data_IF_132473444124
#
_entry.id   IF_132473444124
#
_cell.length_a   1.000
_cell.length_b   1.000
_cell.length_c   1.000
_cell.angle_alpha   90.00
_cell.angle_beta   90.00
_cell.angle_gamma   90.00
#
_symmetry.space_group_name_H-M   'P 1'
#
loop_
_entity.id
_entity.type
_entity.pdbx_description
1 polymer ?
#
# COMPACT_ATOMS: atom_id res chain seq x y z
N UNK A 1 16.33 -31.68 26.58
CA UNK A 1 16.10 -30.17 26.02
C UNK A 1 15.89 -30.02 24.77
N UNK A 2 14.97 -30.28 24.23
CA UNK A 2 14.27 -29.97 22.77
C UNK A 2 13.05 -29.10 22.55
N UNK A 3 12.28 -29.09 23.85
CA UNK A 3 10.56 -28.55 23.60
C UNK A 3 10.59 -27.26 23.96
N UNK A 4 11.73 -26.48 24.33
CA UNK A 4 11.99 -25.08 24.81
C UNK A 4 12.64 -24.63 23.21
N UNK A 5 12.73 -24.58 22.42
CA UNK A 5 13.28 -24.06 21.23
C UNK A 5 12.11 -24.07 19.91
N UNK A 6 11.24 -25.08 20.38
CA UNK A 6 10.04 -24.90 19.25
C UNK A 6 8.51 -23.88 19.43
N UNK A 7 8.82 -23.41 20.39
CA UNK A 7 7.67 -22.48 20.93
C UNK A 7 7.96 -21.08 20.92
N UNK A 8 8.98 -20.67 20.40
CA UNK A 8 9.09 -19.19 19.93
C UNK A 8 8.92 -19.42 17.98
N UNK A 9 9.92 -20.43 17.63
CA UNK A 9 9.40 -19.86 16.24
C UNK A 9 8.43 -20.01 15.52
N UNK A 10 7.01 -20.15 15.84
CA UNK A 10 5.88 -20.05 15.50
C UNK A 10 5.17 -18.78 15.49
N UNK A 11 5.22 -18.20 16.61
CA UNK A 11 4.89 -16.98 16.71
C UNK A 11 5.47 -16.08 16.20
N UNK A 12 7.08 -16.32 16.03
CA UNK A 12 7.68 -15.25 14.88
C UNK A 12 7.49 -15.36 13.48
N UNK A 13 7.11 -16.54 12.76
CA UNK A 13 6.77 -16.78 11.58
C UNK A 13 5.37 -16.33 11.66
N UNK A 14 3.96 -16.19 12.69
CA UNK A 14 3.25 -15.15 12.02
C UNK A 14 2.94 -14.21 12.20
N UNK A 15 4.15 -13.23 12.94
CA UNK A 15 3.84 -12.04 13.02
C UNK A 15 4.57 -11.48 11.73
N UNK A 16 5.46 -12.47 11.02
CA UNK A 16 6.00 -11.96 9.78
C UNK A 16 5.08 -11.67 8.58
N UNK A 17 4.21 -13.12 8.54
CA UNK A 17 2.82 -13.29 7.83
C UNK A 17 1.51 -11.71 7.63
N UNK A 18 1.64 -11.10 9.06
CA UNK A 18 0.93 -10.10 9.13
C UNK A 18 1.57 -9.00 8.73
N UNK A 19 2.90 -8.83 8.56
CA UNK A 19 3.27 -7.94 7.67
C UNK A 19 3.09 -7.62 6.02
N UNK A 20 2.96 -8.67 5.64
CA UNK A 20 2.79 -8.87 4.03
C UNK A 20 1.47 -8.63 3.67
N UNK A 21 0.42 -8.46 4.96
CA UNK A 21 -0.83 -8.36 4.03
C UNK A 21 -0.54 -6.75 3.94
N UNK A 22 -0.67 -5.75 4.18
CA UNK A 22 -0.68 -4.10 3.91
C UNK A 22 0.34 -3.78 2.47
N UNK A 23 1.43 -4.59 2.02
CA UNK A 23 1.42 -3.87 0.91
C UNK A 23 0.84 -3.25 0.16
N UNK A 24 1.04 -2.42 0.01
CA UNK A 24 -0.21 -1.39 -1.20
C UNK A 24 -0.11 -1.72 -2.67
N UNK A 25 -1.15 -2.82 -2.85
CA UNK A 25 -1.61 -3.17 -4.58
C UNK A 25 -0.95 -1.73 -5.38
N UNK A 26 -0.55 -2.29 -6.81
CA UNK A 26 -0.41 -1.20 -7.78
C UNK A 26 -1.01 -2.36 -8.97
N UNK A 27 -1.65 -1.30 -9.82
CA UNK A 27 -2.43 -1.51 -10.84
C UNK A 27 -1.81 -0.90 -11.89
N UNK A 28 -1.46 -1.35 -13.28
CA UNK A 28 -1.07 -0.47 -14.26
C UNK A 28 -2.08 -0.35 -15.26
N UNK A 29 -2.58 0.91 -16.39
CA UNK A 29 -3.70 1.11 -16.68
C UNK A 29 -2.57 1.60 -18.05
N UNK A 30 -2.91 1.32 -19.59
CA UNK A 30 -2.62 1.90 -20.35
C UNK A 30 -3.57 2.74 -20.99
N UNK A 31 -2.79 4.30 -21.34
CA UNK A 31 -3.95 5.15 -21.33
C UNK A 31 -3.18 6.37 -22.76
N UNK A 32 -4.00 7.27 -23.42
CA UNK A 32 -2.92 8.30 -23.56
C UNK A 32 -2.86 8.99 -22.67
N UNK A 33 -1.39 9.50 -23.09
CA UNK A 33 -0.51 10.07 -22.44
C UNK A 33 0.60 9.46 -21.71
N UNK A 34 0.37 8.30 -21.84
CA UNK A 34 1.49 7.21 -21.08
C UNK A 34 0.49 6.41 -20.21
N UNK A 35 1.28 5.81 -19.25
CA UNK A 35 1.08 4.56 -18.15
C UNK A 35 0.18 5.37 -16.89
N UNK A 36 -1.41 4.52 -16.86
CA UNK A 36 -2.00 5.21 -15.32
C UNK A 36 -1.13 4.12 -14.41
N UNK A 37 -0.61 4.97 -13.35
CA UNK A 37 -0.21 4.01 -12.12
C UNK A 37 -1.05 3.84 -10.95
N UNK A 38 -1.46 2.98 -10.43
CA UNK A 38 -3.03 3.17 -9.48
C UNK A 38 -2.22 2.46 -7.90
N UNK A 39 -2.24 3.17 -6.92
CA UNK A 39 -1.76 2.31 -6.17
C UNK A 39 -3.37 3.22 -5.04
N UNK A 40 -3.07 1.52 -4.32
CA UNK A 40 -3.94 1.42 -3.49
C UNK A 40 -3.68 2.07 -1.72
N UNK A 41 -4.33 2.75 -1.51
CA UNK A 41 -3.73 3.67 -0.33
C UNK A 41 -4.25 3.03 1.34
N UNK A 42 -5.63 2.52 0.80
CA UNK A 42 -6.73 2.22 1.89
C UNK A 42 -7.71 2.43 2.01
N UNK A 43 -8.75 1.54 2.28
CA UNK A 43 -10.39 2.02 1.70
C UNK A 43 -10.25 2.08 0.64
N UNK A 44 -10.99 3.25 0.14
CA UNK A 44 -11.38 3.83 -1.10
C UNK A 44 -10.15 5.17 -1.62
N UNK A 45 -9.43 4.98 -0.62
CA UNK A 45 -8.10 6.08 -0.45
C UNK A 45 -6.99 5.38 -1.88
N UNK A 46 -7.13 6.41 -2.76
CA UNK A 46 -6.30 6.03 -4.05
C UNK A 46 -5.16 6.57 -4.84
N UNK A 47 -4.26 6.20 -4.98
CA UNK A 47 -3.27 7.51 -5.39
C UNK A 47 -3.06 6.88 -7.04
N UNK A 48 -3.19 8.31 -8.38
CA UNK A 48 -3.33 7.63 -9.52
C UNK A 48 -1.80 8.75 -9.72
N UNK A 49 -0.64 7.74 -10.63
CA UNK A 49 -0.12 8.64 -11.11
C UNK A 49 0.34 8.75 -12.98
N UNK A 50 0.55 9.45 -13.44
CA UNK A 50 0.47 9.54 -15.26
C UNK A 50 0.84 10.94 -15.53
N UNK A 51 2.12 10.74 -16.51
CA UNK A 51 3.15 11.81 -16.71
C UNK A 51 3.42 12.67 -15.82
N UNK A 52 3.77 11.48 -14.62
CA UNK A 52 4.41 12.72 -13.71
C UNK A 52 3.92 13.67 -12.52
N UNK A 53 2.18 13.56 -12.78
CA UNK A 53 1.22 14.01 -11.90
C UNK A 53 1.30 12.58 -11.22
N UNK A 54 0.65 13.53 -9.84
CA UNK A 54 0.51 12.76 -8.57
C UNK A 54 -1.22 13.37 -8.23
N UNK A 55 -2.30 12.42 -8.33
CA UNK A 55 -3.62 12.70 -7.79
C UNK A 55 -3.75 11.90 -6.77
N UNK A 56 -4.44 12.22 -5.53
CA UNK A 56 -5.00 11.44 -4.47
C UNK A 56 -6.26 11.44 -4.57
N UNK A 57 -7.33 10.56 -4.77
CA UNK A 57 -8.72 10.65 -4.10
C UNK A 57 -9.43 9.96 -3.28
N UNK A 58 -10.34 10.74 -2.54
CA UNK A 58 -10.47 10.52 -1.00
C UNK A 58 -9.17 10.02 -0.07
N UNK A 59 -8.58 11.30 0.42
CA UNK A 59 -7.58 10.99 1.31
C UNK A 59 -8.14 10.95 2.75
N UNK A 60 -8.51 9.63 3.31
CA UNK A 60 -9.13 9.27 4.67
C UNK A 60 -8.13 8.96 5.38
N UNK A 61 -7.43 9.76 6.03
CA UNK A 61 -6.30 9.63 7.23
C UNK A 61 -6.43 8.32 8.31
N UNK A 62 -7.38 8.17 8.61
CA UNK A 62 -8.11 6.79 9.31
C UNK A 62 -8.11 6.29 9.10
N UNK A 63 -7.97 5.63 7.92
CA UNK A 63 -8.40 4.41 6.71
C UNK A 63 -7.37 4.09 5.83
N UNK A 64 -6.44 4.77 5.75
CA UNK A 64 -5.15 5.00 4.70
C UNK A 64 -4.32 5.24 5.49
N UNK A 65 -3.08 4.74 4.94
CA UNK A 65 -2.03 5.39 5.33
C UNK A 65 -1.26 6.34 4.33
N UNK A 66 -1.50 7.43 4.62
CA UNK A 66 -1.19 8.34 3.73
C UNK A 66 0.74 9.05 3.99
N UNK A 67 1.17 8.48 4.80
CA UNK A 67 2.59 8.99 5.07
C UNK A 67 3.57 7.87 4.04
N UNK A 68 3.37 7.37 3.30
CA UNK A 68 3.83 6.61 2.21
C UNK A 68 2.97 7.23 0.82
N UNK A 69 2.16 7.96 0.68
CA UNK A 69 1.98 8.39 -0.58
C UNK A 69 2.66 9.74 -0.70
N UNK A 70 2.78 10.07 -2.58
CA UNK A 70 3.63 11.14 -3.18
C UNK A 70 3.05 12.36 -2.53
N UNK A 71 3.20 12.95 -2.65
CA UNK A 71 2.98 14.81 -3.20
C UNK A 71 2.07 14.66 -3.71
N UNK A 72 0.89 15.14 -3.45
CA UNK A 72 -0.19 15.06 -4.79
C UNK A 72 0.04 16.50 -5.11
N UNK A 73 -0.29 16.76 -6.49
CA UNK A 73 -0.44 17.41 -7.42
C UNK A 73 -1.91 18.03 -7.61
N UNK A 74 -3.07 17.21 -6.82
CA UNK A 74 -4.64 16.82 -6.55
C UNK A 74 -4.85 16.66 -6.28
N UNK A 75 -5.81 16.51 -5.01
CA UNK A 75 -6.20 15.47 -4.53
C UNK A 75 -8.06 15.82 -5.17
N UNK A 76 -9.39 14.71 -4.71
CA UNK A 76 -10.50 14.74 -5.38
C UNK A 76 -11.30 14.04 -4.12
#
# INVERSE_FOLDING_TARGET
MAFRLTLVVVPAAMAAALLQAQIPSTTRVPASGGEIVITALGHASVQFEQAGKVIIVDPVANQADLSQAKLADLIL
#
